data_IF_283331003882
#
_entry.id   IF_283331003882
#
_cell.length_a   1.000
_cell.length_b   1.000
_cell.length_c   1.000
_cell.angle_alpha   90.00
_cell.angle_beta   90.00
_cell.angle_gamma   90.00
#
_symmetry.space_group_name_H-M   'P 1'
#
loop_
_entity.id
_entity.type
_entity.pdbx_description
1 polymer ?
#
# COMPACT_ATOMS: atom_id res chain seq x y z
N UNK A 1 15.24 1.87 25.69
CA UNK A 1 16.39 0.89 24.85
C UNK A 1 15.15 0.59 23.75
N UNK A 2 15.71 0.07 22.54
CA UNK A 2 15.22 0.17 21.49
C UNK A 2 14.35 -0.88 21.33
N UNK A 3 12.96 -0.94 20.80
CA UNK A 3 12.66 -1.82 21.11
C UNK A 3 12.98 -3.34 19.73
N UNK A 4 12.69 -4.45 20.03
CA UNK A 4 13.57 -5.47 19.24
C UNK A 4 12.76 -5.68 17.64
N UNK A 5 13.11 -5.38 16.69
CA UNK A 5 12.62 -5.47 15.49
C UNK A 5 11.49 -6.52 15.10
N UNK A 6 10.79 -6.13 14.44
CA UNK A 6 9.12 -7.36 14.59
C UNK A 6 9.37 -7.77 13.02
N UNK A 7 10.14 -9.12 12.87
CA UNK A 7 10.40 -9.73 11.50
C UNK A 7 9.27 -9.74 10.31
N UNK A 8 8.15 -10.16 11.25
CA UNK A 8 6.38 -10.56 10.88
C UNK A 8 6.16 -9.15 10.37
N UNK A 9 6.69 -7.99 10.73
CA UNK A 9 5.93 -6.93 9.88
C UNK A 9 6.60 -6.58 8.76
N UNK A 10 8.31 -7.25 8.53
CA UNK A 10 8.95 -7.21 7.80
C UNK A 10 8.48 -8.19 6.83
N UNK A 11 7.99 -9.03 6.78
CA UNK A 11 7.49 -10.07 5.86
C UNK A 11 6.45 -9.74 5.84
N UNK A 12 5.60 -9.12 5.90
CA UNK A 12 3.78 -8.47 5.45
C UNK A 12 4.45 -7.53 4.83
N UNK A 13 5.19 -6.36 5.03
CA UNK A 13 5.73 -5.54 4.21
C UNK A 13 6.13 -6.07 2.44
N UNK A 14 6.69 -7.38 2.93
CA UNK A 14 7.17 -8.01 1.37
C UNK A 14 6.14 -8.49 0.80
N UNK A 15 5.09 -8.68 1.37
CA UNK A 15 3.54 -9.17 0.99
C UNK A 15 3.37 -8.11 0.13
N UNK A 16 3.08 -7.38 0.60
CA UNK A 16 2.30 -5.78 0.64
C UNK A 16 3.41 -5.49 -0.88
N UNK A 17 4.69 -5.64 -0.89
CA UNK A 17 5.27 -4.74 -1.97
C UNK A 17 4.90 -5.32 -3.33
N UNK A 18 4.74 -6.98 -3.23
CA UNK A 18 4.27 -8.04 -4.51
C UNK A 18 3.18 -7.76 -4.89
N UNK A 19 1.85 -7.74 -3.45
CA UNK A 19 0.78 -7.40 -3.96
C UNK A 19 0.37 -6.11 -4.70
N UNK A 20 1.01 -4.88 -4.53
CA UNK A 20 0.87 -3.53 -4.93
C UNK A 20 1.80 -3.96 -6.72
N UNK A 21 2.69 -4.29 -6.90
CA UNK A 21 3.46 -5.14 -7.87
C UNK A 21 2.17 -5.73 -9.01
N UNK A 22 1.79 -6.40 -8.67
CA UNK A 22 0.39 -7.41 -9.02
C UNK A 22 -0.31 -6.63 -9.55
N UNK A 23 -1.04 -6.00 -8.77
CA UNK A 23 -2.27 -5.02 -9.09
C UNK A 23 -1.77 -4.16 -9.94
N UNK A 24 -0.81 -4.01 -10.26
CA UNK A 24 0.17 -2.71 -11.47
C UNK A 24 -0.35 -3.67 -12.67
N UNK A 25 -0.28 -5.19 -12.23
CA UNK A 25 0.59 -5.85 -13.45
C UNK A 25 -0.76 -6.03 -13.91
N UNK A 26 -1.89 -6.82 -13.35
CA UNK A 26 -3.06 -7.26 -14.26
C UNK A 26 -3.70 -5.84 -13.91
N UNK A 27 -4.17 -4.51 -13.79
CA UNK A 27 -4.93 -3.50 -13.83
C UNK A 27 -4.25 -3.43 -15.68
N UNK A 28 -2.72 -3.51 -16.35
CA UNK A 28 -2.87 -2.97 -17.78
C UNK A 28 -3.76 -4.27 -18.73
N UNK A 29 -3.59 -5.77 -18.60
CA UNK A 29 -4.69 -6.37 -19.03
C UNK A 29 -6.32 -5.95 -18.73
N UNK A 30 -7.05 -5.25 -17.98
CA UNK A 30 -7.88 -5.23 -17.40
C UNK A 30 -8.54 -4.19 -18.33
N UNK A 31 -7.47 -3.26 -18.93
CA UNK A 31 -7.75 -1.86 -19.42
C UNK A 31 -8.01 -2.29 -21.37
N UNK A 32 -7.04 -3.13 -21.30
CA UNK A 32 -6.81 -3.43 -22.89
C UNK A 32 -7.63 -4.68 -23.61
N UNK A 33 -7.96 -5.77 -22.78
CA UNK A 33 -8.54 -6.94 -23.00
C UNK A 33 -9.92 -6.05 -23.12
N UNK A 34 -10.74 -6.84 -23.98
CA UNK A 34 -12.61 -7.29 -24.35
C UNK A 34 -12.58 -7.60 -23.23
N UNK A 35 -13.92 -7.31 -22.82
CA UNK A 35 -14.14 -8.32 -21.72
C UNK A 35 -14.85 -9.46 -21.60
N UNK A 36 -15.16 -9.93 -22.83
CA UNK A 36 -15.76 -11.48 -23.10
C UNK A 36 -14.46 -12.25 -23.59
N UNK A 37 -13.18 -11.64 -23.51
CA UNK A 37 -11.97 -12.47 -23.36
C UNK A 37 -11.95 -13.68 -22.01
N UNK A 38 -12.24 -14.86 -22.49
CA UNK A 38 -11.35 -15.91 -20.96
C UNK A 38 -10.46 -15.79 -20.69
N UNK A 39 -9.66 -14.42 -20.72
CA UNK A 39 -8.75 -14.43 -19.80
C UNK A 39 -8.85 -13.22 -18.98
N UNK A 40 -10.04 -12.29 -18.73
CA UNK A 40 -10.49 -11.32 -18.61
C UNK A 40 -10.96 -11.31 -17.12
N UNK A 41 -11.37 -12.38 -16.78
CA UNK A 41 -11.83 -12.26 -15.64
C UNK A 41 -10.92 -13.15 -14.51
N UNK A 42 -9.23 -13.49 -15.00
CA UNK A 42 -8.57 -13.90 -13.97
C UNK A 42 -7.76 -12.61 -13.79
N UNK A 43 -7.52 -11.52 -14.68
CA UNK A 43 -6.73 -10.21 -14.30
C UNK A 43 -7.69 -9.51 -13.36
N UNK A 44 -8.83 -8.81 -13.67
CA UNK A 44 -9.79 -8.82 -12.63
C UNK A 44 -9.81 -9.08 -11.51
N UNK A 45 -9.85 -10.55 -11.54
CA UNK A 45 -9.96 -11.07 -10.28
C UNK A 45 -8.68 -10.94 -9.65
N UNK A 46 -7.56 -11.11 -10.09
CA UNK A 46 -6.20 -10.82 -9.67
C UNK A 46 -6.29 -9.42 -9.26
N UNK A 47 -6.51 -7.87 -9.58
CA UNK A 47 -6.60 -6.84 -9.56
C UNK A 47 -7.35 -6.63 -8.60
N UNK A 48 -8.51 -6.84 -8.44
CA UNK A 48 -9.87 -7.20 -6.98
C UNK A 48 -9.12 -7.91 -5.95
N UNK A 49 -8.44 -8.42 -5.97
CA UNK A 49 -7.48 -9.34 -4.90
C UNK A 49 -6.66 -8.75 -4.17
N UNK A 50 -5.51 -7.76 -5.32
CA UNK A 50 -4.66 -6.89 -4.81
C UNK A 50 -5.14 -5.44 -4.45
N UNK A 51 -6.30 -5.23 -3.79
CA UNK A 51 -6.74 -3.97 -3.68
C UNK A 51 -6.66 -3.94 -2.32
N UNK A 52 -6.40 -4.98 -1.22
CA UNK A 52 -6.18 -4.78 0.02
C UNK A 52 -4.68 -3.69 0.08
N UNK A 53 -3.89 -4.11 -0.44
CA UNK A 53 -2.57 -3.68 -0.57
C UNK A 53 -1.85 -2.12 0.35
N UNK A 54 -3.14 -1.03 -0.46
CA UNK A 54 -2.94 0.23 0.23
C UNK A 54 -3.28 0.50 1.51
N UNK A 55 -3.99 -0.16 2.11
CA UNK A 55 -4.79 -0.57 3.78
C UNK A 55 -3.35 -1.05 4.52
N UNK A 56 -3.42 -1.90 3.88
CA UNK A 56 -2.15 -2.78 5.03
C UNK A 56 -1.46 -1.78 4.86
N UNK A 57 -0.76 -1.51 3.91
CA UNK A 57 0.70 -0.25 4.16
C UNK A 57 0.58 0.75 4.70
N UNK A 58 -0.80 1.07 4.96
CA UNK A 58 -0.82 2.14 6.19
C UNK A 58 -0.95 1.50 7.26
N UNK A 59 -1.61 0.12 7.13
CA UNK A 59 -1.76 -0.55 8.65
C UNK A 59 -0.01 -0.57 9.21
N UNK A 60 0.35 -1.31 8.67
CA UNK A 60 2.17 -1.15 8.68
C UNK A 60 2.42 -0.36 8.77
N UNK A 61 2.47 0.84 8.33
CA UNK A 61 3.74 2.40 8.72
C UNK A 61 3.33 2.86 10.06
N UNK A 62 1.82 2.68 9.91
CA UNK A 62 1.26 3.31 11.78
C UNK A 62 1.52 2.47 13.18
N UNK A 63 1.51 1.28 12.64
CA UNK A 63 2.22 0.09 13.74
C UNK A 63 3.31 0.23 13.77
N UNK A 64 4.62 0.29 12.76
CA UNK A 64 6.26 0.55 12.79
C UNK A 64 6.23 1.61 13.69
N UNK A 65 5.51 2.76 12.90
CA UNK A 65 5.94 3.95 13.83
C UNK A 65 5.61 4.18 15.13
N UNK A 66 4.31 3.76 15.65
CA UNK A 66 3.93 3.84 17.21
C UNK A 66 4.84 2.60 17.80
N UNK A 67 5.44 1.87 16.94
CA UNK A 67 6.20 0.36 18.06
C UNK A 67 7.84 1.41 18.22
N UNK A 68 8.16 2.18 17.33
CA UNK A 68 9.37 2.85 17.16
C UNK A 68 9.43 3.92 18.33
N UNK A 69 8.48 5.10 18.08
CA UNK A 69 8.46 6.31 19.06
C UNK A 69 7.37 6.11 20.44
N UNK A 70 6.65 5.39 20.43
CA UNK A 70 5.49 5.54 22.02
C UNK A 70 6.61 5.78 23.10
N UNK A 71 7.40 4.50 23.01
CA UNK A 71 8.33 4.91 24.38
C UNK A 71 9.54 5.64 24.73
N UNK A 72 9.53 6.38 23.63
CA UNK A 72 10.51 7.43 23.29
C UNK A 72 10.00 9.02 23.22
N UNK A 73 8.85 8.85 23.11
CA UNK A 73 8.58 10.20 23.35
C UNK A 73 8.09 11.25 23.87
N UNK A 74 9.51 12.28 24.13
CA UNK A 74 9.66 13.07 25.36
C UNK A 74 8.93 14.27 25.04
N UNK A 75 7.92 15.14 24.19
CA UNK A 75 7.16 16.22 23.50
C UNK A 75 7.68 16.16 22.36
N UNK A 76 7.59 17.84 21.72
CA UNK A 76 7.91 18.61 20.84
C UNK A 76 9.41 18.30 20.32
N UNK A 77 10.73 18.30 20.69
CA UNK A 77 11.52 17.76 20.07
C UNK A 77 11.61 16.61 19.63
N UNK A 78 11.51 15.31 20.35
CA UNK A 78 10.71 14.36 19.18
C UNK A 78 9.72 14.70 18.11
N UNK A 79 9.26 15.08 18.52
CA UNK A 79 8.38 15.47 16.80
C UNK A 79 9.23 15.88 15.98
N UNK A 80 10.29 17.23 15.96
CA UNK A 80 10.55 17.54 15.00
C UNK A 80 12.19 16.45 14.82
N UNK A 81 12.58 15.53 15.66
CA UNK A 81 13.44 14.53 15.29
C UNK A 81 12.84 13.64 14.50
N UNK A 82 11.56 13.05 14.26
CA UNK A 82 10.57 12.17 13.84
C UNK A 82 10.32 13.13 12.30
N UNK A 83 9.72 14.39 12.06
CA UNK A 83 9.14 14.94 10.91
C UNK A 83 10.29 14.81 10.23
N UNK A 84 11.57 15.69 10.80
CA UNK A 84 13.11 15.88 9.84
C UNK A 84 13.40 14.14 8.88
N UNK A 85 13.30 13.28 9.53
CA UNK A 85 13.88 11.66 9.23
C UNK A 85 12.62 11.47 8.57
N UNK A 86 11.27 11.34 8.80
CA UNK A 86 10.51 11.06 8.42
C UNK A 86 9.29 11.48 7.05
N UNK A 87 9.89 12.60 6.83
CA UNK A 87 9.68 13.44 5.94
C UNK A 87 10.79 14.01 4.95
N UNK A 88 12.16 13.85 5.16
CA UNK A 88 13.02 13.96 4.33
C UNK A 88 13.62 12.70 3.54
N UNK A 89 13.90 11.76 4.39
CA UNK A 89 14.38 10.23 3.37
C UNK A 89 13.57 9.98 2.97
N UNK A 90 11.85 9.63 2.66
CA UNK A 90 11.48 9.44 1.69
C UNK A 90 11.03 10.98 0.67
N UNK A 91 10.89 11.95 1.19
CA UNK A 91 10.72 12.74 0.70
C UNK A 91 11.96 13.47 -0.52
N UNK A 92 12.65 13.29 -0.47
CA UNK A 92 13.86 13.37 -1.48
C UNK A 92 13.30 12.81 -2.87
N UNK A 93 13.48 11.16 -2.45
CA UNK A 93 13.50 10.22 -3.48
C UNK A 93 11.83 10.78 -4.07
N UNK A 94 11.14 10.72 -3.56
CA UNK A 94 9.72 11.14 -4.05
C UNK A 94 9.12 12.16 -4.84
N UNK A 95 10.38 13.68 -4.76
CA UNK A 95 10.43 15.14 -5.82
C UNK A 95 11.32 14.05 -6.99
N UNK A 96 12.28 13.73 -6.41
CA UNK A 96 13.41 13.13 -7.96
C UNK A 96 12.82 12.38 -8.63
N UNK A 97 11.51 11.28 -8.13
CA UNK A 97 10.34 10.17 -8.55
C UNK A 97 9.60 11.04 -9.85
N UNK A 98 9.08 12.20 -9.03
CA UNK A 98 8.04 13.19 -9.58
C UNK A 98 8.79 13.77 -10.60
N UNK A 99 9.82 14.12 -10.60
CA UNK A 99 10.68 14.70 -11.73
C UNK A 99 10.82 13.91 -12.96
N UNK A 100 11.31 12.49 -12.68
CA UNK A 100 11.51 12.02 -13.55
C UNK A 100 10.16 11.41 -14.25
N UNK A 101 9.10 10.80 -13.59
CA UNK A 101 7.39 10.48 -13.92
C UNK A 101 6.77 12.00 -14.73
N UNK A 102 7.67 13.45 -14.56
CA UNK A 102 6.91 14.27 -15.29
C UNK A 102 7.43 14.68 -16.69
N UNK A 103 8.64 14.55 -16.41
CA UNK A 103 9.75 14.60 -18.02
C UNK A 103 9.37 13.19 -18.61
N UNK A 104 8.59 12.28 -18.46
CA UNK A 104 8.51 11.14 -19.33
C UNK A 104 7.03 11.20 -19.77
N UNK A 105 6.14 11.50 -18.79
CA UNK A 105 4.97 12.42 -19.29
C UNK A 105 5.22 13.52 -20.44
N UNK A 106 6.21 14.35 -20.27
CA UNK A 106 6.66 15.90 -21.55
C UNK A 106 6.53 14.96 -22.67
N UNK A 107 7.83 14.37 -22.57
CA UNK A 107 8.08 12.83 -23.79
C UNK A 107 7.22 12.50 -24.56
N UNK A 108 6.17 12.19 -23.91
CA UNK A 108 4.76 11.57 -24.39
C UNK A 108 4.55 12.94 -24.76
N UNK A 109 4.23 14.04 -25.21
CA UNK A 109 3.49 14.92 -25.25
C UNK A 109 2.55 15.44 -24.58
N UNK A 110 2.46 15.27 -23.48
CA UNK A 110 1.83 16.46 -22.26
C UNK A 110 2.78 17.78 -21.83
N UNK A 111 1.67 18.45 -22.29
CA UNK A 111 2.41 19.63 -22.13
C UNK A 111 2.47 20.11 -20.14
N UNK A 112 3.20 20.38 -19.58
CA UNK A 112 3.37 20.13 -18.14
C UNK A 112 4.22 21.60 -17.64
N UNK A 113 3.43 22.82 -17.42
CA UNK A 113 3.99 23.84 -17.07
C UNK A 113 4.61 24.10 -15.52
N UNK A 114 5.35 24.82 -14.93
CA UNK A 114 5.53 24.30 -13.82
C UNK A 114 4.21 24.47 -12.63
N UNK A 115 3.50 25.24 -12.84
CA UNK A 115 2.43 25.49 -11.63
C UNK A 115 1.66 24.04 -11.51
N UNK A 116 1.54 23.67 -12.63
CA UNK A 116 0.83 22.19 -13.17
C UNK A 116 1.79 20.98 -11.88
N UNK A 117 3.62 21.09 -12.83
CA UNK A 117 4.42 20.24 -11.82
C UNK A 117 3.92 20.42 -9.78
N UNK A 118 3.63 21.43 -9.55
CA UNK A 118 3.49 21.97 -7.89
C UNK A 118 2.61 20.87 -7.70
N UNK A 119 1.69 21.66 -8.87
CA UNK A 119 0.09 21.09 -8.38
C UNK A 119 0.25 19.29 -8.28
N UNK A 120 1.13 18.35 -9.18
CA UNK A 120 0.92 17.32 -9.65
C UNK A 120 1.95 16.59 -8.24
N UNK A 121 2.96 17.19 -7.81
CA UNK A 121 3.84 17.09 -6.62
C UNK A 121 3.17 17.21 -5.07
N UNK A 122 1.87 17.94 -5.46
CA UNK A 122 1.42 18.65 -3.78
C UNK A 122 0.50 17.20 -3.85
N UNK A 123 -0.15 16.95 -4.88
CA UNK A 123 -1.05 15.72 -4.66
C UNK A 123 -1.00 14.12 -4.88
N UNK A 124 0.68 13.97 -5.14
CA UNK A 124 1.21 12.84 -6.11
C UNK A 124 0.34 12.28 -7.07
N UNK A 125 -0.07 13.28 -7.78
CA UNK A 125 -0.19 12.94 -9.15
C UNK A 125 0.69 12.64 -10.24
N UNK A 126 2.19 12.90 -10.43
CA UNK A 126 3.07 12.81 -10.96
C UNK A 126 3.00 11.70 -12.07
N UNK A 127 2.35 10.92 -10.64
CA UNK A 127 2.46 9.35 -11.47
C UNK A 127 1.12 8.41 -10.55
N UNK A 128 0.81 7.41 -10.94
CA UNK A 128 -0.61 7.06 -10.41
C UNK A 128 -0.47 6.25 -9.09
N UNK A 129 0.87 6.56 -8.52
CA UNK A 129 1.13 5.15 -7.41
C UNK A 129 2.01 6.39 -6.74
N UNK A 130 2.52 7.70 -6.86
CA UNK A 130 2.94 8.74 -5.83
C UNK A 130 2.41 9.11 -4.85
N UNK A 131 0.21 9.08 -5.15
CA UNK A 131 -0.80 9.86 -3.77
C UNK A 131 -0.21 8.99 -2.69
N UNK A 132 0.33 7.45 -2.41
CA UNK A 132 0.23 7.17 -1.45
C UNK A 132 1.73 7.71 -0.55
N UNK A 133 2.46 8.31 -1.05
CA UNK A 133 3.11 8.79 -0.13
C UNK A 133 2.88 10.45 0.13
N UNK A 134 1.89 10.93 -0.65
CA UNK A 134 1.57 12.39 0.03
C UNK A 134 0.11 12.24 1.16
N UNK A 135 -0.12 10.83 1.16
CA UNK A 135 -0.87 10.30 2.41
C UNK A 135 -0.35 10.12 3.21
N UNK A 136 1.30 9.54 3.53
CA UNK A 136 1.64 9.11 4.46
C UNK A 136 2.49 10.32 5.16
N UNK A 137 2.47 11.49 3.97
CA UNK A 137 3.20 12.94 4.55
C UNK A 137 1.81 13.04 5.61
N UNK A 138 0.62 13.30 5.40
CA UNK A 138 -0.36 13.15 6.30
C UNK A 138 -0.32 13.06 7.22
N UNK A 139 -0.26 11.86 6.95
CA UNK A 139 -0.52 11.27 8.46
C UNK A 139 0.96 10.97 9.89
N UNK A 140 1.61 11.47 9.31
CA UNK A 140 3.48 12.33 10.05
C UNK A 140 2.93 13.11 10.49
N UNK A 141 2.65 14.27 9.84
CA UNK A 141 2.49 15.08 10.29
C UNK A 141 1.44 15.38 11.62
N UNK A 142 0.58 14.57 11.27
CA UNK A 142 -0.86 14.37 12.71
C UNK A 142 -0.13 13.41 13.62
N UNK A 143 0.86 12.67 13.38
CA UNK A 143 1.29 11.43 14.45
C UNK A 143 1.30 12.06 15.92
N UNK A 144 2.02 12.54 16.33
CA UNK A 144 2.25 13.49 17.52
C UNK A 144 1.00 13.51 18.09
N UNK A 145 0.39 14.22 17.35
CA UNK A 145 -1.48 14.06 17.93
C UNK A 145 -2.43 13.08 18.19
N UNK A 146 -2.11 12.26 17.25
CA UNK A 146 -2.06 10.96 17.57
C UNK A 146 -2.04 10.39 18.53
N UNK A 147 -0.63 10.17 18.58
CA UNK A 147 -0.28 9.14 19.42
C UNK A 147 -0.67 10.07 21.15
N UNK A 148 -0.27 11.18 21.10
CA UNK A 148 -1.15 11.65 22.56
C UNK A 148 -2.65 11.07 22.71
N UNK A 149 -3.24 11.38 21.81
CA UNK A 149 -4.77 10.80 21.71
C UNK A 149 -4.93 9.63 21.61
N UNK A 150 -3.84 8.73 21.11
CA UNK A 150 -3.68 6.98 21.60
C UNK A 150 -3.91 6.63 23.11
N UNK A 151 -2.37 7.08 23.36
CA UNK A 151 -2.22 7.21 24.75
C UNK A 151 -3.10 7.62 25.89
N UNK A 152 -4.00 8.90 25.79
CA UNK A 152 -5.00 8.92 26.75
C UNK A 152 -5.79 7.74 26.75
N UNK A 153 -6.36 7.50 25.97
CA UNK A 153 -7.64 6.30 24.96
C UNK A 153 -7.03 5.07 25.19
N UNK A 154 -5.81 4.64 25.29
CA UNK A 154 -5.05 3.08 25.67
C UNK A 154 -5.90 2.01 26.15
N UNK A 155 -6.83 2.37 26.94
CA UNK A 155 -7.43 1.11 27.94
C UNK A 155 -8.85 0.94 26.69
N UNK A 156 -9.20 1.95 25.92
CA UNK A 156 -10.34 1.91 25.57
C UNK A 156 -10.05 1.38 23.94
N UNK A 157 -9.99 0.46 23.76
CA UNK A 157 -9.38 -0.35 21.96
C UNK A 157 -10.28 -0.28 21.18
N UNK A 158 -11.75 -0.10 21.82
CA UNK A 158 -12.83 0.11 20.49
C UNK A 158 -13.28 1.69 20.40
N UNK A 159 -12.70 1.98 21.40
CA UNK A 159 -13.08 3.69 21.35
C UNK A 159 -12.66 4.25 20.23
N UNK A 160 -11.46 3.72 20.37
CA UNK A 160 -9.97 4.08 19.07
C UNK A 160 -10.29 3.74 17.98
N UNK A 161 -10.47 2.59 18.05
CA UNK A 161 -10.90 1.93 16.66
C UNK A 161 -12.10 2.49 15.37
N UNK A 162 -13.29 3.03 17.15
CA UNK A 162 -14.41 3.74 16.72
C UNK A 162 -14.57 5.39 15.51
N UNK A 163 -13.44 5.95 16.39
CA UNK A 163 -13.40 7.17 15.89
C UNK A 163 -13.00 7.25 14.46
N UNK A 164 -11.54 6.21 14.55
CA UNK A 164 -11.34 6.26 13.03
C UNK A 164 -11.96 5.67 11.70
N UNK A 165 -13.09 4.52 12.46
CA UNK A 165 -14.38 4.06 11.16
C UNK A 165 -15.26 5.19 11.19
N UNK A 166 -15.18 6.13 12.34
CA UNK A 166 -16.32 7.30 11.79
C UNK A 166 -15.38 8.45 11.13
N UNK A 167 -14.54 8.75 10.85
CA UNK A 167 -13.60 9.34 10.51
C UNK A 167 -13.76 9.34 8.89
N UNK A 168 -13.34 7.78 8.67
CA UNK A 168 -13.05 7.01 7.18
C UNK A 168 -15.08 7.31 6.90
N UNK A 169 -15.78 6.65 7.68
CA UNK A 169 -17.08 7.05 6.94
C UNK A 169 -17.75 7.87 7.23
N UNK A 170 -17.78 9.41 7.68
CA UNK A 170 -17.55 10.73 7.84
C UNK A 170 -17.05 11.20 6.41
N UNK A 171 -15.59 10.89 5.55
CA UNK A 171 -15.17 11.42 4.50
C UNK A 171 -15.77 10.37 3.54
N UNK A 172 -16.35 9.49 3.72
CA UNK A 172 -17.10 8.65 2.68
C UNK A 172 -18.44 9.39 2.11
N UNK A 173 -19.28 9.44 3.18
CA UNK A 173 -20.92 10.03 2.96
C UNK A 173 -20.50 11.37 2.79
N UNK A 174 -19.41 12.50 3.15
CA UNK A 174 -19.09 13.76 2.38
C UNK A 174 -18.91 13.68 0.90
N UNK A 175 -17.79 12.73 0.84
CA UNK A 175 -17.59 12.68 -0.83
C UNK A 175 -18.84 12.41 -1.75
N UNK A 176 -19.32 11.20 -0.85
CA UNK A 176 -20.73 10.62 -1.62
C UNK A 176 -21.61 11.83 -1.79
N UNK A 177 -22.32 12.23 -1.00
CA UNK A 177 -23.50 12.95 -0.79
C UNK A 177 -23.50 14.80 -0.70
N UNK A 178 -22.25 15.44 -0.46
CA UNK A 178 -22.34 16.50 -0.17
C UNK A 178 -21.37 16.79 -1.36
N UNK A 179 -19.88 16.72 -1.49
CA UNK A 179 -19.25 17.41 -2.51
C UNK A 179 -18.26 16.25 -2.89
N UNK A 180 -17.98 15.76 -4.45
CA UNK A 180 -17.11 15.05 -4.75
C UNK A 180 -15.63 15.60 -4.68
N UNK A 181 -14.98 14.87 -3.61
CA UNK A 181 -13.25 15.73 -3.09
C UNK A 181 -12.30 15.35 -4.00
N UNK A 182 -12.36 16.44 -4.27
CA UNK A 182 -10.63 15.80 -5.46
C UNK A 182 -9.78 15.06 -5.13
N UNK A 183 -9.26 14.42 -5.44
CA UNK A 183 -8.07 13.63 -5.23
C UNK A 183 -8.26 12.67 -4.21
N UNK A 184 -9.96 11.93 -4.12
CA UNK A 184 -10.10 11.45 -2.87
C UNK A 184 -8.80 10.44 -2.49
N UNK A 185 -8.28 10.23 -3.26
CA UNK A 185 -6.93 8.71 -3.15
C UNK A 185 -6.21 9.14 -1.84
N UNK A 186 -5.62 10.57 -2.19
CA UNK A 186 -4.54 11.22 -1.55
C UNK A 186 -4.89 11.70 -0.30
N UNK A 187 -6.05 11.62 0.42
CA UNK A 187 -6.34 11.78 1.46
C UNK A 187 -6.04 10.72 2.61
N UNK A 188 -5.45 11.02 4.12
CA UNK A 188 -5.13 10.43 5.06
C UNK A 188 -6.57 9.81 5.74
N UNK A 189 -7.06 10.27 5.97
CA UNK A 189 -8.43 10.95 6.49
C UNK A 189 -9.40 9.90 6.03
N UNK A 190 -9.27 9.63 4.59
CA UNK A 190 -10.43 8.07 4.00
C UNK A 190 -9.72 7.28 4.39
N UNK A 191 -8.35 6.79 4.73
CA UNK A 191 -8.15 5.54 5.86
C UNK A 191 -7.87 5.94 7.14
N UNK A 192 -8.68 6.20 7.78
CA UNK A 192 -8.61 6.34 8.82
C UNK A 192 -8.54 4.91 9.76
N UNK A 193 -9.33 4.77 9.84
CA UNK A 193 -9.85 3.09 10.33
C UNK A 193 -8.40 2.54 10.26
N UNK A 194 -7.13 2.52 9.03
CA UNK A 194 -6.53 1.02 9.16
C UNK A 194 -5.38 2.12 9.79
N UNK A 195 -5.34 3.30 9.46
CA UNK A 195 -4.17 4.34 10.51
C UNK A 195 -4.34 3.75 11.85
N UNK A 196 -5.79 3.88 12.33
CA UNK A 196 -5.77 3.25 13.68
C UNK A 196 -5.68 2.37 14.38
N UNK A 197 -6.49 1.59 13.81
CA UNK A 197 -5.64 -0.21 13.79
C UNK A 197 -4.13 -0.21 13.31
N UNK A 198 -3.07 0.03 13.13
CA UNK A 198 -2.58 0.19 12.56
C UNK A 198 -1.58 0.79 14.09
N UNK A 199 -1.84 1.91 14.42
CA UNK A 199 -1.26 2.25 15.75
C UNK A 199 -1.61 2.10 17.50
N UNK A 200 -2.84 1.36 17.36
CA UNK A 200 -3.45 0.11 18.23
C UNK A 200 -1.84 -1.00 18.44
N UNK A 201 -1.96 -1.57 16.64
CA UNK A 201 -1.26 -2.60 16.74
C UNK A 201 0.36 -2.17 17.54
N UNK A 202 0.45 -1.43 16.85
CA UNK A 202 2.27 -0.85 17.45
C UNK A 202 2.27 -0.84 18.78
N UNK A 203 1.51 -0.64 20.01
CA UNK A 203 1.42 -0.30 21.43
C UNK A 203 1.66 -1.17 21.85
N UNK A 204 0.89 -2.70 21.52
CA UNK A 204 1.24 -3.80 21.89
C UNK A 204 0.83 -5.07 20.73
N UNK A 205 2.21 -5.09 20.07
CA UNK A 205 1.97 -6.23 18.65
C UNK A 205 1.99 -7.08 19.62
N UNK A 206 2.33 -8.07 20.58
CA UNK A 206 2.74 -9.71 21.28
C UNK A 206 1.50 -9.71 21.45
N UNK A 207 0.25 -8.72 21.67
CA UNK A 207 -1.42 -9.49 22.08
C UNK A 207 -2.13 -9.49 20.53
N UNK A 208 -1.67 -8.30 19.49
CA UNK A 208 -2.27 -9.13 18.32
C UNK A 208 -1.50 -10.03 17.76
N UNK A 209 -0.22 -10.29 18.01
CA UNK A 209 0.00 -11.83 17.22
C UNK A 209 -0.22 -12.75 17.71
N UNK A 210 -0.54 -12.83 19.70
CA UNK A 210 -1.15 -13.86 20.08
C UNK A 210 -2.39 -14.48 19.69
N UNK A 211 -3.53 -13.30 19.44
CA UNK A 211 -4.96 -13.33 18.98
C UNK A 211 -4.87 -13.85 17.98
N UNK A 212 -4.40 -13.28 16.86
CA UNK A 212 -3.96 -13.91 15.35
C UNK A 212 -3.68 -15.38 15.30
N UNK A 213 -2.80 -15.93 16.27
CA UNK A 213 -2.09 -17.04 16.54
C UNK A 213 -3.44 -18.09 16.27
N UNK A 214 -4.06 -17.62 17.63
CA UNK A 214 -5.02 -18.21 18.27
C UNK A 214 -6.53 -18.77 17.53
N UNK A 215 -6.24 -17.59 16.15
CA UNK A 215 -7.54 -17.11 15.54
C UNK A 215 -7.22 -17.48 14.33
N UNK A 216 -6.32 -18.14 14.08
CA UNK A 216 -6.27 -18.11 12.28
C UNK A 216 -6.72 -18.68 11.65
N UNK A 217 -7.80 -19.50 11.85
CA UNK A 217 -8.27 -20.59 11.10
C UNK A 217 -9.97 -19.68 10.51
N UNK A 218 -10.38 -18.89 11.40
CA UNK A 218 -11.31 -17.94 11.33
C UNK A 218 -11.07 -16.77 10.63
N UNK A 219 -10.25 -16.56 11.14
CA UNK A 219 -9.33 -15.29 10.01
C UNK A 219 -9.08 -15.37 8.64
N UNK A 220 -8.66 -16.77 8.66
CA UNK A 220 -8.39 -17.57 7.24
C UNK A 220 -9.87 -17.93 6.16
N UNK A 221 -11.38 -18.22 7.50
CA UNK A 221 -12.33 -18.10 6.63
C UNK A 221 -13.15 -17.37 6.34
N UNK A 222 -13.10 -15.89 7.14
CA UNK A 222 -13.55 -14.80 6.97
C UNK A 222 -12.37 -13.58 5.89
N UNK A 223 -11.37 -14.00 5.82
CA UNK A 223 -10.52 -13.53 4.74
C UNK A 223 -10.90 -14.66 2.84
N UNK A 224 -10.89 -15.86 2.94
CA UNK A 224 -12.01 -15.96 1.94
C UNK A 224 -13.07 -15.92 1.38
N UNK A 225 -14.09 -15.82 2.39
CA UNK A 225 -15.06 -15.42 1.97
C UNK A 225 -15.13 -13.66 1.60
N UNK A 226 -14.53 -13.05 2.48
CA UNK A 226 -14.88 -11.38 2.01
C UNK A 226 -14.10 -11.17 0.30
N UNK A 227 -12.95 -12.73 0.50
CA UNK A 227 -11.74 -12.25 -1.05
C UNK A 227 -13.05 -12.58 -2.21
N UNK A 228 -13.58 -13.85 -1.89
CA UNK A 228 -14.74 -13.69 -2.79
C UNK A 228 -15.81 -12.81 -3.46
N UNK A 229 -16.47 -12.36 -1.91
CA UNK A 229 -17.41 -10.87 -2.39
C UNK A 229 -17.22 -9.96 -2.82
N UNK A 230 -15.73 -9.66 -2.13
CA UNK A 230 -15.12 -8.79 -2.83
C UNK A 230 -14.92 -8.76 -4.54
N UNK A 231 -14.82 -9.81 -4.83
CA UNK A 231 -13.98 -10.13 -6.27
C UNK A 231 -15.23 -10.19 -6.86
N UNK A 232 -16.44 -10.66 -6.32
CA UNK A 232 -17.44 -10.78 -7.27
C UNK A 232 -18.13 -9.20 -7.58
N UNK A 233 -18.47 -8.83 -6.60
CA UNK A 233 -18.85 -6.99 -6.27
C UNK A 233 -18.39 -6.75 -7.31
N UNK A 234 -16.64 -6.49 -7.54
CA UNK A 234 -15.80 -5.96 -8.30
C UNK A 234 -15.95 -6.48 -9.55
N UNK A 235 -15.85 -7.68 -9.57
CA UNK A 235 -16.65 -7.52 -11.05
C UNK A 235 -17.73 -7.49 -11.89
N UNK A 236 -18.80 -7.55 -11.11
CA UNK A 236 -20.54 -7.03 -11.51
C UNK A 236 -20.01 -5.37 -11.67
N UNK A 237 -19.59 -4.96 -10.42
CA UNK A 237 -19.40 -3.68 -11.01
C UNK A 237 -18.91 -2.95 -12.24
N UNK A 238 -17.55 -3.62 -12.28
CA UNK A 238 -16.62 -3.71 -14.01
C UNK A 238 -17.92 -4.02 -15.05
N UNK A 239 -18.36 -5.12 -14.73
CA UNK A 239 -18.98 -5.73 -16.09
C UNK A 239 -20.45 -5.25 -16.65
N UNK A 240 -20.69 -3.88 -15.70
CA UNK A 240 -21.81 -3.45 -15.71
C UNK A 240 -23.42 -4.17 -15.31
N UNK A 241 -22.87 -5.58 -14.97
CA UNK A 241 -24.25 -6.84 -14.53
C UNK A 241 -24.61 -5.98 -13.03
N UNK A 242 -25.94 -6.46 -13.03
CA UNK A 242 -26.80 -6.13 -11.84
C UNK A 242 -26.29 -7.24 -10.54
N UNK A 243 -25.75 -6.59 -9.22
CA UNK A 243 -25.67 -7.40 -8.23
C UNK A 243 -26.14 -7.00 -7.02
N UNK A 244 -26.72 -7.71 -6.16
CA UNK A 244 -27.57 -7.55 -5.16
C UNK A 244 -26.79 -6.48 -4.18
N UNK A 245 -25.45 -6.75 -3.93
CA UNK A 245 -24.21 -6.00 -2.92
C UNK A 245 -23.46 -4.98 -3.74
N UNK A 246 -23.50 -4.63 -4.92
CA UNK A 246 -23.16 -3.04 -5.10
C UNK A 246 -23.47 -2.40 -4.27
N UNK A 247 -24.29 -2.10 -4.01
CA UNK A 247 -24.38 -0.81 -2.76
C UNK A 247 -23.60 -1.00 -1.74
N UNK A 248 -22.78 -1.79 -1.26
CA UNK A 248 -22.24 -2.54 -0.07
C UNK A 248 -20.93 -2.53 -0.56
N UNK A 249 -20.36 -2.06 -1.85
CA UNK A 249 -19.25 -2.51 -2.59
C UNK A 249 -17.99 -1.70 -1.56
N UNK A 250 -17.82 -0.52 -1.06
CA UNK A 250 -17.16 0.01 -0.16
C UNK A 250 -17.13 -0.75 1.28
N UNK A 251 -18.18 -1.02 1.78
CA UNK A 251 -18.14 -1.41 2.90
C UNK A 251 -17.40 -3.18 2.45
N UNK A 252 -17.66 -3.90 1.50
CA UNK A 252 -17.45 -5.24 1.09
C UNK A 252 -15.87 -5.10 0.90
N UNK A 253 -15.28 -3.99 -0.01
CA UNK A 253 -14.29 -3.81 0.50
C UNK A 253 -12.92 -3.85 1.85
N UNK A 254 -13.63 -2.63 2.18
CA UNK A 254 -13.04 -2.30 3.66
C UNK A 254 -13.24 -3.88 4.82
N UNK A 255 -14.17 -4.48 4.52
CA UNK A 255 -14.30 -5.86 5.31
C UNK A 255 -12.86 -6.59 4.68
N UNK A 256 -12.77 -6.58 3.32
CA UNK A 256 -11.50 -7.65 2.64
C UNK A 256 -10.65 -7.17 3.20
N UNK A 257 -10.21 -5.70 3.36
CA UNK A 257 -8.91 -5.26 3.48
C UNK A 257 -8.19 -5.25 5.03
N UNK A 258 -9.35 -5.24 5.76
CA UNK A 258 -9.18 -5.49 7.74
C UNK A 258 -9.04 -7.12 7.80
N UNK A 259 -9.98 -8.29 7.15
CA UNK A 259 -9.94 -9.37 7.08
C UNK A 259 -8.05 -9.70 6.22
N UNK A 260 -7.65 -9.32 5.04
CA UNK A 260 -6.18 -9.43 4.28
C UNK A 260 -5.42 -8.80 5.33
N UNK A 261 -5.47 -7.95 6.18
CA UNK A 261 -4.31 -7.18 6.89
C UNK A 261 -4.05 -8.22 8.18
N UNK A 262 -5.31 -9.40 9.15
CA UNK A 262 -5.20 -9.98 9.97
C UNK A 262 -4.50 -11.47 8.90
N UNK A 263 -5.19 -11.89 7.93
CA UNK A 263 -4.71 -13.24 7.23
C UNK A 263 -3.27 -13.22 6.83
N UNK A 264 -2.78 -11.77 6.44
CA UNK A 264 -1.12 -11.98 5.84
C UNK A 264 0.02 -11.55 6.91
N UNK A 265 -0.89 -11.22 8.25
CA UNK A 265 0.12 -11.38 9.56
C UNK A 265 0.11 -12.48 10.07
N UNK A 266 -1.26 -13.17 10.21
CA UNK A 266 -0.79 -14.77 10.24
C UNK A 266 0.03 -15.14 9.45
N UNK A 267 -0.24 -15.48 8.26
CA UNK A 267 0.93 -15.47 6.94
C UNK A 267 2.10 -15.19 7.82
N UNK A 268 2.60 -14.07 7.62
CA UNK A 268 3.64 -13.81 7.91
C UNK A 268 3.84 -13.77 9.35
N UNK A 269 3.99 -14.59 10.34
CA UNK A 269 3.79 -15.50 11.27
C UNK A 269 4.75 -16.77 11.23
N UNK A 270 3.75 -17.24 10.16
CA UNK A 270 4.43 -18.66 9.67
C UNK A 270 5.54 -18.55 8.70
N UNK A 271 5.67 -17.74 8.00
CA UNK A 271 6.71 -17.58 7.44
C UNK A 271 7.98 -17.28 8.32
N UNK A 272 7.73 -16.32 9.33
CA UNK A 272 8.73 -15.82 10.10
C UNK A 272 9.90 -17.25 10.85
N UNK A 273 8.65 -18.20 11.27
CA UNK A 273 8.62 -19.27 12.03
C UNK A 273 9.38 -20.32 11.66
N UNK A 274 9.50 -20.63 9.88
CA UNK A 274 10.00 -21.58 8.96
C UNK A 274 11.53 -20.88 9.06
N UNK A 275 11.71 -20.09 9.58
CA UNK A 275 13.13 -19.29 9.38
C UNK A 275 14.43 -20.14 8.38
N UNK A 276 14.22 -20.40 7.23
CA UNK A 276 14.89 -20.41 6.15
C UNK A 276 14.56 -19.77 5.22
N UNK A 277 14.70 -19.82 3.38
CA UNK A 277 15.21 -19.37 2.23
C UNK A 277 13.09 -18.26 1.73
N UNK A 278 12.56 -18.57 2.58
CA UNK A 278 10.91 -18.07 2.25
C UNK A 278 11.33 -16.79 3.26
N UNK A 279 11.71 -16.65 4.67
CA UNK A 279 12.04 -15.33 5.50
C UNK A 279 13.10 -14.88 4.62
N UNK A 280 14.35 -15.19 4.34
CA UNK A 280 15.51 -14.36 3.95
C UNK A 280 15.32 -13.80 2.65
N UNK A 281 14.08 -14.00 1.69
CA UNK A 281 13.83 -13.51 0.59
C UNK A 281 12.52 -12.51 1.11
N UNK A 282 11.64 -12.87 1.70
CA UNK A 282 10.90 -11.67 2.19
C UNK A 282 11.52 -10.26 3.08
N UNK A 283 12.79 -10.67 3.65
CA UNK A 283 13.75 -9.62 4.47
C UNK A 283 14.13 -8.58 2.87
N UNK A 284 14.82 -9.62 2.26
CA UNK A 284 15.88 -9.29 1.16
C UNK A 284 14.85 -7.97 -0.05
N UNK A 285 13.54 -8.04 -0.16
CA UNK A 285 12.13 -7.58 -0.68
C UNK A 285 11.53 -6.43 0.37
N UNK A 286 11.92 -7.02 1.25
CA UNK A 286 11.38 -5.60 2.69
C UNK A 286 11.90 -4.36 2.93
N UNK A 287 13.37 -4.92 2.66
CA UNK A 287 14.89 -3.86 3.03
C UNK A 287 14.66 -3.18 1.74
N UNK A 288 14.57 -3.48 0.58
CA UNK A 288 14.21 -3.14 -0.70
C UNK A 288 12.87 -2.75 -0.93
N UNK A 289 11.77 -2.52 -0.29
CA UNK A 289 9.99 -2.17 -0.64
C UNK A 289 10.13 -0.97 -1.16
N UNK A 290 10.71 0.09 -0.56
CA UNK A 290 10.55 1.19 -1.12
C UNK A 290 11.07 2.06 -2.47
N UNK A 291 12.50 1.17 -3.04
CA UNK A 291 12.81 1.79 -4.00
C UNK A 291 12.15 0.53 -5.07
N UNK A 292 11.83 -0.37 -4.60
CA UNK A 292 10.44 -1.13 -5.97
C UNK A 292 9.61 -0.43 -6.23
N UNK A 293 8.85 0.22 -4.93
CA UNK A 293 7.72 1.35 -5.30
C UNK A 293 8.42 2.30 -5.76
N UNK A 294 9.30 2.61 -5.75
CA UNK A 294 9.37 3.82 -6.56
C UNK A 294 9.74 3.56 -8.23
N UNK A 295 10.13 2.33 -8.21
CA UNK A 295 10.51 2.41 -9.71
C UNK A 295 9.70 1.08 -10.57
N UNK A 296 9.07 0.66 -9.89
CA UNK A 296 8.52 -0.69 -10.78
C UNK A 296 7.41 -0.25 -11.75
N UNK A 297 6.52 1.27 -11.46
CA UNK A 297 5.92 1.26 -12.87
C UNK A 297 6.42 2.00 -14.16
N UNK A 298 8.02 2.24 -14.06
CA UNK A 298 8.43 2.70 -14.99
C UNK A 298 9.05 1.24 -15.29
N UNK A 299 9.65 -0.04 -14.93
CA UNK A 299 10.07 -0.92 -15.29
C UNK A 299 9.01 -1.62 -15.58
N UNK A 300 7.30 -1.94 -15.22
CA UNK A 300 6.72 -2.30 -16.29
C UNK A 300 6.38 -1.39 -17.57
N UNK A 301 6.50 0.17 -17.73
CA UNK A 301 6.06 0.54 -18.47
C UNK A 301 7.35 0.70 -20.08
N UNK A 302 8.44 -0.14 -19.43
CA UNK A 302 9.63 -0.41 -20.36
C UNK A 302 9.21 -2.03 -20.93
N UNK A 303 9.16 -2.75 -19.94
CA UNK A 303 8.92 -4.07 -19.89
C UNK A 303 7.63 -4.35 -21.22
N UNK A 304 6.44 -3.54 -21.08
CA UNK A 304 5.25 -3.67 -22.07
C UNK A 304 5.96 -3.29 -23.52
N UNK A 305 6.63 -1.88 -23.53
CA UNK A 305 7.34 -1.84 -24.92
C UNK A 305 7.97 -2.79 -25.30
N UNK A 306 9.06 -3.37 -24.69
CA UNK A 306 9.94 -4.43 -25.17
C UNK A 306 9.37 -5.63 -25.63
N UNK A 307 8.01 -6.01 -25.10
CA UNK A 307 7.43 -7.06 -25.17
C UNK A 307 6.20 -6.85 -26.28
N UNK A 308 5.66 -5.81 -26.64
CA UNK A 308 4.78 -5.51 -27.43
C UNK A 308 4.50 -6.60 -28.59
N UNK A 309 3.14 -7.27 -28.66
CA UNK A 309 3.01 -8.86 -29.53
C UNK A 309 1.60 -8.27 -29.80
N UNK A 310 1.28 -9.13 -30.77
CA UNK A 310 0.01 -9.13 -31.47
C UNK A 310 -0.46 -10.53 -31.20
N UNK A 311 0.69 -11.59 -30.85
CA UNK A 311 -0.14 -12.61 -30.21
C UNK A 311 -0.44 -12.93 -28.98
N UNK A 312 -1.74 -13.42 -28.94
CA UNK A 312 -2.29 -13.24 -27.33
C UNK A 312 -1.58 -14.11 -26.85
N UNK A 313 -1.02 -15.59 -26.72
CA UNK A 313 -0.70 -16.08 -26.00
C UNK A 313 0.87 -15.47 -25.69
N UNK A 314 1.50 -15.04 -26.54
CA UNK A 314 2.85 -14.27 -25.63
C UNK A 314 2.60 -12.53 -24.77
N UNK A 315 1.42 -12.47 -25.36
CA UNK A 315 0.88 -11.37 -24.61
C UNK A 315 0.29 -11.54 -23.28
N UNK A 316 -0.01 -12.80 -22.79
CA UNK A 316 0.08 -13.45 -21.46
C UNK A 316 0.89 -14.14 -20.70
N UNK A 317 1.57 -14.35 -21.35
CA UNK A 317 3.39 -14.61 -20.62
C UNK A 317 3.85 -13.82 -20.36
N UNK A 318 4.15 -12.34 -21.08
CA UNK A 318 4.82 -11.38 -21.15
C UNK A 318 4.33 -10.65 -19.62
N UNK A 319 3.14 -10.75 -19.63
CA UNK A 319 2.16 -10.08 -18.31
C UNK A 319 2.55 -10.42 -17.13
N UNK A 320 2.53 -11.98 -17.09
CA UNK A 320 3.39 -12.49 -16.20
C UNK A 320 4.70 -12.83 -15.54
N UNK A 321 5.28 -12.71 -17.06
CA UNK A 321 6.93 -13.03 -16.94
C UNK A 321 7.62 -11.31 -16.47
N UNK A 322 6.53 -10.46 -17.23
CA UNK A 322 6.81 -9.10 -16.50
C UNK A 322 6.82 -9.05 -14.49
N UNK A 323 6.10 -9.07 -14.35
CA UNK A 323 5.66 -9.57 -12.38
C UNK A 323 7.15 -10.07 -12.08
N UNK A 324 7.46 -10.66 -12.76
CA UNK A 324 8.86 -11.39 -12.06
C UNK A 324 10.15 -10.60 -12.20
N UNK A 325 10.56 -10.17 -13.78
CA UNK A 325 11.09 -9.52 -14.19
C UNK A 325 11.41 -8.30 -13.66
N UNK A 326 10.38 -7.26 -13.85
CA UNK A 326 10.10 -6.45 -12.72
C UNK A 326 10.45 -6.31 -11.48
N UNK A 327 10.25 -7.35 -10.61
CA UNK A 327 10.57 -7.22 -9.22
C UNK A 327 11.89 -7.77 -9.23
N UNK A 328 12.34 -8.26 -9.94
CA UNK A 328 14.18 -8.94 -9.81
C UNK A 328 14.39 -7.57 -9.81
N UNK A 329 14.36 -7.18 -11.12
CA UNK A 329 15.34 -5.90 -11.64
C UNK A 329 15.03 -4.69 -10.82
N UNK A 330 13.80 -4.73 -10.40
CA UNK A 330 13.62 -2.84 -9.10
C UNK A 330 14.51 -3.43 -8.02
N UNK A 331 14.29 -4.64 -7.42
CA UNK A 331 15.23 -4.98 -6.34
C UNK A 331 16.74 -5.64 -6.39
N UNK A 332 17.10 -5.56 -7.61
CA UNK A 332 18.72 -5.43 -7.92
C UNK A 332 19.21 -4.47 -8.05
N UNK A 333 18.62 -3.43 -8.46
CA UNK A 333 18.48 -1.70 -8.81
C UNK A 333 18.93 -0.87 -7.10
N UNK A 334 17.40 -1.49 -6.80
CA UNK A 334 17.25 -0.86 -5.17
C UNK A 334 18.63 -1.22 -4.59
N UNK A 335 19.13 -2.50 -4.26
CA UNK A 335 20.36 -3.09 -3.65
C UNK A 335 21.79 -2.68 -4.48
N UNK A 336 21.86 -2.14 -5.18
CA UNK A 336 23.08 -1.34 -6.35
C UNK A 336 23.07 -0.25 -5.86
N UNK A 337 21.65 0.39 -6.19
CA UNK A 337 22.17 1.98 -5.96
C UNK A 337 22.23 2.03 -4.07
N UNK A 338 22.21 1.32 -3.13
CA UNK A 338 22.09 1.55 -2.13
C UNK A 338 23.42 1.45 -1.29
N UNK A 339 24.71 1.05 -2.89
CA UNK A 339 25.63 1.10 -2.53
C UNK A 339 26.96 1.93 -2.58
N UNK A 340 25.72 3.00 -3.43
CA UNK A 340 26.62 4.65 -3.80
C UNK A 340 26.07 5.67 -2.61
N UNK A 341 26.84 6.77 -2.31
CA UNK A 341 26.70 7.31 -1.13
C UNK A 341 25.52 8.56 -1.67
N UNK A 342 24.77 8.38 -2.94
CA UNK A 342 23.74 9.18 -3.29
C UNK A 342 22.66 8.84 -3.65
N UNK A 343 22.59 7.23 -3.39
CA UNK A 343 21.51 5.96 -4.38
C UNK A 343 20.38 6.33 -3.20
N UNK A 344 20.66 6.65 -2.25
CA UNK A 344 19.56 7.27 -1.37
C UNK A 344 18.26 8.26 -1.69
N UNK A 345 18.92 8.80 -2.63
CA UNK A 345 18.41 9.88 -3.10
C UNK A 345 17.26 9.51 -4.17
N UNK A 346 17.31 8.32 -4.50
CA UNK A 346 16.22 7.36 -5.53
C UNK A 346 15.59 6.07 -4.71
N UNK A 347 16.11 5.94 -3.93
CA UNK A 347 15.74 4.50 -3.28
C UNK A 347 15.49 4.43 -1.64
N UNK A 348 15.65 5.85 -1.03
CA UNK A 348 15.26 6.04 0.70
C UNK A 348 16.69 5.18 0.66
N UNK A 349 16.54 5.92 2.10
CA UNK A 349 17.72 4.95 3.39
C UNK A 349 17.50 3.85 3.99
#
# INVERSE_FOLDING_TARGET
>A
MSRTRIYELDVFRAICTITVLLGHVSSYPVGVLSTDSRFYGLYLGVNSFCRFAIQAFLFLSAAVLVHSYADRWQGPESALAMWRKRLIDPGIPYVVWSVIYTLLAIRRGRHIDFPTFLRLLATGKAWDHLYFIVLIFQFYLLFPLLLRALRSLSCRPVLWLGIGALIQAGFHMWDQRVFAIPNRASWAVRFGFYLFAGMLAGLDFDVLQDWTRRNRWAIAAVWAVSAVLNCSVSAAIRLGTPHRLSGYAELIVNVYAVASCLFFLAVSQWVTALNGWPMRAAMGISNASFGIYLSHPLGLAMWRRLTATGNPILFHLSVWAGAVVVLALSWAATLWLKRFKFGWTLVGK
#
